data_IF_542652712598
#
_entry.id   IF_542652712598
#
_cell.length_a   1.000
_cell.length_b   1.000
_cell.length_c   1.000
_cell.angle_alpha   90.00
_cell.angle_beta   90.00
_cell.angle_gamma   90.00
#
_symmetry.space_group_name_H-M   'P 1'
#
loop_
_entity.id
_entity.type
_entity.pdbx_description
1 polymer ?
#
# COMPACT_ATOMS: atom_id res chain seq x y z
N UNK A 1 -9.36 -7.14 -19.34
CA UNK A 1 -8.47 -6.06 -19.10
C UNK A 1 -6.68 -6.37 -19.14
N UNK A 2 -5.87 -5.13 -19.94
CA UNK A 2 -4.58 -5.57 -19.84
C UNK A 2 -3.82 -4.60 -18.95
N UNK A 3 -2.70 -5.14 -18.94
CA UNK A 3 -1.75 -4.44 -18.09
C UNK A 3 -0.53 -4.63 -18.42
N UNK A 4 -0.14 -3.16 -18.98
CA UNK A 4 1.11 -2.83 -19.29
C UNK A 4 2.34 -2.29 -18.48
N UNK A 5 3.84 -2.59 -18.73
CA UNK A 5 4.66 -1.93 -17.34
C UNK A 5 4.86 -0.67 -17.83
N UNK A 6 5.08 -0.21 -16.19
CA UNK A 6 5.70 1.64 -16.35
C UNK A 6 6.57 1.36 -16.70
N UNK A 7 7.55 0.88 -17.24
CA UNK A 7 8.55 1.00 -17.99
C UNK A 7 8.56 0.85 -19.72
N UNK A 8 7.01 0.13 -19.95
CA UNK A 8 6.52 -0.14 -21.25
C UNK A 8 7.72 -0.73 -22.35
N UNK A 9 8.60 -1.73 -21.64
CA UNK A 9 9.77 -2.75 -22.23
C UNK A 9 9.26 -4.07 -21.99
N UNK A 10 8.80 -4.48 -21.35
CA UNK A 10 7.85 -5.78 -21.22
C UNK A 10 6.90 -5.65 -22.01
N UNK A 11 6.45 -7.26 -22.55
CA UNK A 11 5.07 -7.50 -23.20
C UNK A 11 4.27 -7.02 -21.77
N UNK A 12 2.72 -6.89 -23.02
CA UNK A 12 1.43 -7.00 -22.06
C UNK A 12 1.09 -8.31 -21.43
N UNK A 13 0.45 -8.17 -20.15
CA UNK A 13 0.31 -9.59 -19.38
C UNK A 13 -1.39 -9.01 -19.09
N UNK A 14 -2.14 -10.28 -19.24
CA UNK A 14 -3.18 -9.89 -17.99
C UNK A 14 -3.53 -10.33 -16.41
N UNK A 15 -4.38 -9.69 -16.10
CA UNK A 15 -4.61 -9.44 -14.60
C UNK A 15 -3.51 -10.80 -14.06
N UNK A 16 -3.73 -11.88 -14.11
CA UNK A 16 -2.63 -13.10 -13.68
C UNK A 16 -1.53 -13.09 -13.80
N UNK A 17 -0.91 -12.90 -14.75
CA UNK A 17 -0.13 -12.39 -15.26
C UNK A 17 0.65 -11.28 -14.25
N UNK A 18 -0.08 -10.15 -14.20
CA UNK A 18 0.47 -8.85 -13.39
C UNK A 18 0.56 -9.01 -12.29
N UNK A 19 -0.18 -10.14 -11.57
CA UNK A 19 -0.33 -10.23 -9.97
C UNK A 19 0.79 -11.33 -9.89
N UNK A 20 1.47 -11.94 -10.47
CA UNK A 20 2.29 -13.42 -10.31
C UNK A 20 3.50 -12.99 -10.46
N UNK A 21 3.51 -11.78 -11.67
CA UNK A 21 5.16 -11.32 -11.85
C UNK A 21 5.77 -10.62 -10.79
N UNK A 22 4.68 -10.25 -10.06
CA UNK A 22 5.32 -8.96 -8.89
C UNK A 22 5.56 -7.98 -9.78
N UNK A 23 7.15 -7.85 -10.62
CA UNK A 23 7.40 -6.84 -11.39
C UNK A 23 7.29 -7.08 -12.77
N UNK A 24 7.28 -6.88 -14.21
CA UNK A 24 7.66 -6.40 -15.04
C UNK A 24 8.84 -7.19 -15.25
N UNK A 25 9.45 -7.64 -16.72
CA UNK A 25 11.06 -8.33 -17.07
C UNK A 25 11.95 -6.84 -16.64
N UNK A 26 11.28 -5.67 -17.16
CA UNK A 26 12.08 -4.66 -17.56
C UNK A 26 12.29 -3.95 -15.83
N UNK A 27 12.18 -4.34 -14.79
CA UNK A 27 11.74 -3.49 -13.64
C UNK A 27 11.19 -2.84 -13.07
N UNK A 28 10.27 -2.51 -14.27
CA UNK A 28 8.78 -2.20 -13.87
C UNK A 28 7.85 -2.42 -12.99
N UNK A 29 6.31 -1.77 -12.47
CA UNK A 29 5.77 -2.21 -11.76
C UNK A 29 4.54 -2.64 -13.16
N UNK A 30 3.10 -3.84 -13.25
CA UNK A 30 1.94 -3.62 -13.98
C UNK A 30 1.44 -2.57 -13.59
N UNK A 31 0.69 -1.77 -14.56
CA UNK A 31 -0.73 -0.79 -14.30
C UNK A 31 -1.75 -1.67 -15.72
N UNK A 32 -2.73 -1.36 -15.51
CA UNK A 32 -3.85 -1.54 -15.91
C UNK A 32 -3.53 -0.72 -17.58
N UNK A 33 -3.59 -1.23 -18.64
CA UNK A 33 -3.79 -0.13 -19.88
C UNK A 33 -4.46 0.73 -19.83
N UNK A 34 -5.79 0.96 -19.29
CA UNK A 34 -6.72 2.06 -19.14
C UNK A 34 -7.32 2.26 -17.72
N UNK A 35 -7.30 3.04 -17.21
CA UNK A 35 -8.13 2.86 -16.16
C UNK A 35 -9.82 3.65 -16.20
N UNK A 36 -10.63 2.61 -15.71
CA UNK A 36 -12.20 2.67 -15.96
C UNK A 36 -12.55 3.90 -15.25
N UNK A 37 -13.34 4.81 -15.96
CA UNK A 37 -14.29 5.84 -16.01
C UNK A 37 -15.34 5.88 -14.94
N UNK A 38 -15.18 6.32 -13.70
CA UNK A 38 -16.64 6.22 -12.79
C UNK A 38 -17.38 7.59 -13.07
N UNK A 39 -18.91 7.49 -13.32
CA UNK A 39 -19.52 8.41 -13.84
C UNK A 39 -20.24 8.45 -12.16
N UNK A 40 -20.90 9.90 -12.19
CA UNK A 40 -21.62 10.82 -10.85
C UNK A 40 -22.34 9.47 -10.02
N UNK A 41 -23.09 9.01 -10.97
CA UNK A 41 -24.41 8.41 -10.83
C UNK A 41 -23.88 6.72 -10.22
N UNK A 42 -23.21 6.23 -10.66
CA UNK A 42 -22.42 4.92 -10.22
C UNK A 42 -21.60 5.07 -8.66
N UNK A 43 -21.23 6.20 -8.71
CA UNK A 43 -20.40 6.95 -7.46
C UNK A 43 -21.58 7.20 -5.92
N UNK A 44 -23.03 7.67 -6.47
CA UNK A 44 -23.84 7.53 -5.94
C UNK A 44 -24.27 6.48 -5.16
N UNK A 45 -24.91 5.53 -6.34
CA UNK A 45 -24.83 4.28 -5.73
C UNK A 45 -24.11 3.20 -4.97
N UNK A 46 -22.68 3.56 -5.48
CA UNK A 46 -21.43 2.63 -4.46
C UNK A 46 -21.61 3.31 -3.16
N UNK A 47 -21.55 4.58 -3.05
CA UNK A 47 -21.80 5.50 -1.69
C UNK A 47 -22.53 4.82 -0.52
N UNK A 48 -23.64 3.92 -1.35
CA UNK A 48 -24.50 3.18 0.14
C UNK A 48 -23.69 1.75 0.33
N UNK A 49 -22.76 1.39 -0.50
CA UNK A 49 -22.29 0.01 -0.13
C UNK A 49 -21.55 0.07 1.14
N UNK A 50 -21.59 -1.25 1.46
CA UNK A 50 -20.89 -1.53 2.74
C UNK A 50 -18.94 -1.63 1.95
N UNK A 51 -18.01 -1.57 2.85
CA UNK A 51 -16.58 -1.75 2.84
C UNK A 51 -16.45 -2.87 1.55
N UNK A 52 -16.82 -4.17 2.26
CA UNK A 52 -16.96 -5.22 1.67
C UNK A 52 -17.81 -4.88 -0.10
N UNK A 53 -19.16 -4.51 0.06
CA UNK A 53 -19.36 -4.29 -0.95
C UNK A 53 -19.20 -3.66 -2.05
N UNK A 54 -18.58 -2.18 -1.73
CA UNK A 54 -17.55 -1.14 -2.64
C UNK A 54 -15.85 -1.67 -2.69
N UNK A 55 -15.21 -2.78 -2.53
CA UNK A 55 -14.55 -3.01 -2.51
C UNK A 55 -14.47 -4.05 -3.27
N UNK A 56 -15.79 -4.90 -3.74
CA UNK A 56 -15.68 -5.55 -4.54
C UNK A 56 -16.51 -5.08 -5.87
N UNK A 57 -17.51 -4.26 -6.06
CA UNK A 57 -17.62 -3.46 -6.95
C UNK A 57 -15.99 -2.80 -7.89
N UNK A 58 -15.03 -2.11 -7.07
CA UNK A 58 -14.14 -1.56 -7.41
C UNK A 58 -13.36 -2.83 -7.96
N UNK A 59 -12.76 -3.52 -7.46
CA UNK A 59 -11.98 -4.83 -8.01
C UNK A 59 -12.29 -5.45 -9.33
N UNK A 60 -13.87 -5.55 -9.31
CA UNK A 60 -14.70 -5.86 -10.41
C UNK A 60 -13.88 -5.28 -11.70
N UNK A 61 -14.00 -3.99 -11.72
CA UNK A 61 -13.27 -3.36 -12.93
C UNK A 61 -11.88 -3.24 -13.55
N UNK A 62 -11.33 -4.08 -12.54
CA UNK A 62 -9.50 -4.52 -12.72
C UNK A 62 -9.14 -5.97 -12.87
N UNK A 63 -10.38 -6.76 -12.53
CA UNK A 63 -10.06 -8.13 -12.27
C UNK A 63 -11.38 -8.41 -13.45
N UNK A 64 -11.00 -9.36 -14.33
CA UNK A 64 -11.82 -10.05 -15.10
C UNK A 64 -12.55 -11.25 -14.06
N UNK A 65 -13.77 -11.38 -14.22
CA UNK A 65 -14.72 -12.18 -13.73
C UNK A 65 -14.21 -13.76 -13.47
N UNK A 66 -13.41 -13.88 -14.88
CA UNK A 66 -12.89 -15.24 -14.88
C UNK A 66 -11.68 -15.61 -14.34
N UNK A 67 -11.50 -14.86 -13.44
CA UNK A 67 -9.51 -14.77 -12.88
C UNK A 67 -10.19 -15.10 -10.90
N UNK A 68 -10.04 -13.92 -10.29
CA UNK A 68 -10.09 -13.24 -9.00
C UNK A 68 -11.41 -12.75 -8.57
N UNK A 69 -11.62 -13.72 -7.72
CA UNK A 69 -12.86 -12.85 -6.60
C UNK A 69 -12.47 -11.90 -5.91
N UNK A 70 -12.27 -10.65 -5.84
CA UNK A 70 -12.69 -9.42 -5.29
C UNK A 70 -12.29 -8.50 -4.52
N UNK A 71 -10.63 -9.53 -4.16
CA UNK A 71 -10.13 -8.48 -2.89
C UNK A 71 -8.64 -8.12 -3.10
N UNK A 72 -7.92 -7.10 -3.22
CA UNK A 72 -6.60 -6.35 -2.88
C UNK A 72 -6.62 -5.49 -4.00
N UNK A 73 -6.39 -4.44 -4.17
CA UNK A 73 -4.98 -3.14 -4.75
C UNK A 73 -5.31 -1.89 -4.23
N UNK A 74 -4.02 -1.31 -4.65
CA UNK A 74 -3.75 0.40 -4.49
C UNK A 74 -4.84 1.61 -5.05
N UNK A 75 -5.59 1.69 -4.56
CA UNK A 75 -6.83 2.50 -5.04
C UNK A 75 -6.84 4.22 -4.42
N UNK A 76 -6.01 4.53 -4.11
CA UNK A 76 -6.44 6.07 -3.72
C UNK A 76 -6.05 6.91 -5.04
N UNK A 77 -4.86 7.42 -5.97
CA UNK A 77 -4.53 7.99 -6.63
C UNK A 77 -5.91 7.75 -7.95
N UNK A 78 -5.49 6.20 -8.23
CA UNK A 78 -6.40 5.43 -9.00
C UNK A 78 -7.80 6.35 -9.40
N UNK A 79 -8.39 6.09 -8.19
CA UNK A 79 -9.91 6.46 -7.56
C UNK A 79 -10.18 8.10 -8.04
N UNK A 80 -8.83 8.73 -7.89
CA UNK A 80 -8.90 10.40 -8.62
C UNK A 80 -9.00 9.94 -10.14
N UNK A 81 -8.10 9.42 -10.35
CA UNK A 81 -8.16 9.59 -12.18
C UNK A 81 -9.26 8.72 -12.91
N UNK A 82 -10.02 8.52 -11.56
CA UNK A 82 -11.26 7.52 -12.20
C UNK A 82 -12.68 8.68 -11.61
N UNK A 83 -12.22 9.61 -11.35
CA UNK A 83 -13.24 10.92 -11.03
C UNK A 83 -13.88 10.46 -9.83
N UNK A 84 -13.45 10.07 -8.86
CA UNK A 84 -14.01 10.36 -7.31
C UNK A 84 -13.44 11.84 -7.09
N UNK A 85 -14.67 12.52 -6.24
CA UNK A 85 -14.36 14.04 -5.76
C UNK A 85 -13.64 14.15 -4.23
N UNK A 86 -12.68 12.85 -4.52
CA UNK A 86 -11.68 13.08 -3.22
C UNK A 86 -10.58 13.96 -3.06
N UNK A 87 -9.69 14.47 -2.35
CA UNK A 87 -8.42 15.25 -1.93
C UNK A 87 -7.72 14.35 -1.10
N UNK A 88 -6.33 13.64 -1.94
CA UNK A 88 -5.63 12.70 -1.33
C UNK A 88 -4.59 13.62 -0.45
N UNK A 89 -3.98 13.18 0.81
CA UNK A 89 -3.18 13.69 1.75
C UNK A 89 -2.32 12.45 1.90
N UNK A 90 -0.87 12.66 1.23
CA UNK A 90 -0.06 11.88 1.82
C UNK A 90 0.60 12.25 3.12
N UNK A 91 0.53 12.01 4.21
CA UNK A 91 1.18 11.94 5.41
C UNK A 91 1.76 10.70 5.82
N UNK A 92 3.66 11.51 6.16
CA UNK A 92 4.71 10.74 6.26
C UNK A 92 5.20 11.33 7.53
N UNK A 93 5.65 10.08 7.71
CA UNK A 93 6.95 10.38 9.26
C UNK A 93 8.54 11.44 8.50
N UNK A 94 9.37 11.11 9.99
CA UNK A 94 10.58 11.94 8.88
C UNK A 94 11.21 11.32 7.97
N UNK A 95 11.27 9.96 8.00
CA UNK A 95 11.67 9.62 6.62
C UNK A 95 10.67 10.08 5.23
N UNK A 96 10.98 10.84 4.80
CA UNK A 96 10.02 12.01 4.22
C UNK A 96 9.97 11.83 2.75
N UNK A 97 11.15 10.84 2.17
CA UNK A 97 10.91 11.56 0.76
C UNK A 97 9.41 11.61 -0.45
N UNK A 98 8.91 11.25 0.37
CA UNK A 98 7.83 11.07 -0.58
C UNK A 98 7.15 12.59 -0.29
N UNK A 99 7.01 13.05 1.03
CA UNK A 99 7.01 14.81 1.08
C UNK A 99 7.72 15.63 0.15
N UNK A 100 9.02 15.59 -0.11
CA UNK A 100 10.03 16.23 -0.87
C UNK A 100 9.60 16.15 -1.85
N UNK A 101 9.17 15.08 -2.68
CA UNK A 101 9.09 14.95 -3.62
C UNK A 101 7.91 15.23 -4.66
N UNK A 102 6.76 14.84 -3.12
CA UNK A 102 5.23 15.97 -3.46
C UNK A 102 5.50 17.63 -3.65
N UNK A 103 6.41 17.97 -2.31
CA UNK A 103 6.49 19.48 -2.34
C UNK A 103 7.75 20.05 -2.93
N UNK A 104 8.61 19.43 -3.27
CA UNK A 104 9.98 20.08 -4.12
C UNK A 104 10.15 19.33 -5.25
N UNK A 105 10.07 18.21 -5.44
CA UNK A 105 10.46 17.36 -7.01
C UNK A 105 11.29 16.37 -6.28
N UNK A 106 12.14 16.48 -5.11
CA UNK A 106 13.43 15.87 -4.37
C UNK A 106 12.85 14.50 -4.01
N UNK A 107 12.68 13.60 -5.08
CA UNK A 107 13.08 11.95 -4.85
C UNK A 107 14.35 11.68 -4.39
N UNK A 108 14.90 11.84 -3.80
CA UNK A 108 16.53 11.77 -3.28
C UNK A 108 16.48 10.82 -2.04
N UNK A 109 17.63 9.65 -2.14
CA UNK A 109 17.69 8.42 -0.58
C UNK A 109 18.25 10.03 0.27
N UNK A 110 17.87 9.66 1.68
CA UNK A 110 18.72 10.20 2.83
C UNK A 110 19.97 9.68 3.13
N UNK A 111 21.26 9.78 3.79
CA UNK A 111 22.03 9.23 3.89
C UNK A 111 21.66 7.64 5.29
N UNK A 112 20.60 8.06 6.01
CA UNK A 112 20.46 6.35 6.58
C UNK A 112 18.51 6.69 6.98
N UNK A 113 18.23 5.38 6.71
CA UNK A 113 16.61 5.24 7.78
C UNK A 113 16.97 5.72 9.10
N UNK A 114 15.97 6.53 9.80
CA UNK A 114 15.58 6.99 10.90
C UNK A 114 14.69 6.63 11.63
N UNK A 115 14.61 5.46 12.54
CA UNK A 115 14.04 4.71 13.14
C UNK A 115 12.65 5.55 13.62
N UNK A 116 11.64 5.13 13.88
CA UNK A 116 10.24 6.34 14.36
C UNK A 116 9.65 5.48 15.28
N UNK A 117 8.41 5.82 15.78
CA UNK A 117 6.84 4.80 16.11
C UNK A 117 6.40 4.58 15.49
N UNK A 118 6.24 5.13 14.09
CA UNK A 118 5.68 4.36 12.45
C UNK A 118 6.38 3.81 12.00
N UNK A 119 7.36 2.81 12.83
CA UNK A 119 8.36 1.74 11.89
C UNK A 119 8.04 1.31 10.60
N UNK A 120 6.91 1.00 10.30
CA UNK A 120 6.31 0.48 8.95
C UNK A 120 6.61 1.64 7.64
N UNK A 121 6.74 2.54 8.29
CA UNK A 121 7.37 3.59 7.50
C UNK A 121 8.26 4.30 7.26
N UNK A 122 9.26 3.56 8.33
CA UNK A 122 10.77 4.05 7.91
C UNK A 122 11.25 3.77 6.48
N UNK A 123 10.78 3.55 5.35
CA UNK A 123 11.49 3.46 4.24
C UNK A 123 11.92 5.19 3.12
N UNK A 124 13.14 4.16 2.38
CA UNK A 124 14.26 5.36 1.77
C UNK A 124 13.82 5.20 0.29
N UNK A 125 12.72 3.72 0.05
CA UNK A 125 12.66 3.71 -1.35
C UNK A 125 11.09 3.30 -1.75
N UNK A 126 9.81 5.04 -1.54
CA UNK A 126 8.72 4.01 -1.90
C UNK A 126 8.43 3.66 -2.98
N UNK A 127 8.84 2.38 -3.11
CA UNK A 127 8.41 2.06 -4.83
C UNK A 127 7.01 1.91 -5.91
N UNK A 128 6.01 1.88 -5.03
CA UNK A 128 4.30 2.60 -5.28
C UNK A 128 5.00 3.98 -5.75
N UNK A 129 5.50 4.98 -5.59
CA UNK A 129 5.66 6.24 -6.35
C UNK A 129 5.95 6.15 -7.77
N UNK A 130 6.61 5.04 -8.42
CA UNK A 130 7.03 4.70 -9.49
C UNK A 130 5.24 4.84 -10.50
N UNK A 131 4.49 4.07 -9.30
CA UNK A 131 3.01 4.14 -9.93
C UNK A 131 2.23 5.42 -9.98
N UNK A 132 2.56 6.36 -9.33
CA UNK A 132 2.40 7.81 -8.94
C UNK A 132 2.87 8.14 -10.30
N UNK A 133 4.54 8.91 -10.25
CA UNK A 133 4.93 9.13 -11.80
C UNK A 133 4.50 8.63 -12.95
N UNK A 134 4.48 7.53 -13.17
CA UNK A 134 3.49 6.84 -14.69
C UNK A 134 2.09 7.50 -14.76
N UNK A 135 1.21 7.21 -13.68
CA UNK A 135 -0.09 8.28 -13.99
C UNK A 135 -0.34 9.99 -14.20
N UNK A 136 0.82 10.39 -13.48
CA UNK A 136 0.66 11.70 -13.62
C UNK A 136 1.67 12.44 -14.90
N UNK A 137 2.69 11.44 -15.55
CA UNK A 137 3.41 11.72 -17.01
C UNK A 137 1.89 11.66 -18.12
N UNK A 138 1.08 11.10 -17.96
CA UNK A 138 0.13 10.78 -19.05
C UNK A 138 0.47 9.08 -19.05
N UNK A 139 0.65 8.37 -18.48
CA UNK A 139 0.84 6.88 -18.81
C UNK A 139 1.80 6.66 -19.62
N UNK A 140 3.09 7.51 -19.32
CA UNK A 140 4.12 7.37 -19.91
C UNK A 140 5.23 6.54 -19.57
N UNK A 141 5.32 5.02 -20.18
CA UNK A 141 6.11 4.56 -20.08
C UNK A 141 7.77 4.70 -19.85
N UNK A 142 8.32 5.47 -21.33
CA UNK A 142 9.28 6.52 -21.70
C UNK A 142 9.21 7.17 -20.74
N UNK A 143 8.62 8.10 -19.98
CA UNK A 143 9.08 9.42 -18.98
C UNK A 143 9.82 8.21 -17.89
N UNK A 144 8.70 7.18 -17.28
CA UNK A 144 8.86 6.64 -16.09
C UNK A 144 9.74 5.62 -15.79
N UNK A 145 10.73 4.92 -17.31
CA UNK A 145 11.58 4.42 -17.52
C UNK A 145 13.16 5.33 -17.16
N UNK A 146 12.71 6.76 -17.67
CA UNK A 146 13.82 7.33 -17.83
C UNK A 146 14.60 7.98 -16.20
N UNK A 147 13.20 8.09 -15.18
CA UNK A 147 13.50 8.76 -14.10
C UNK A 147 13.56 7.66 -13.23
N UNK A 148 13.15 6.60 -13.79
CA UNK A 148 13.48 5.04 -12.55
C UNK A 148 14.84 4.99 -12.55
N UNK A 149 15.54 4.49 -13.77
CA UNK A 149 16.86 3.94 -14.38
C UNK A 149 17.69 5.20 -14.28
N UNK A 150 17.77 6.90 -13.79
CA UNK A 150 18.00 7.70 -13.44
C UNK A 150 18.44 7.47 -12.07
N UNK A 151 17.31 7.17 -10.75
CA UNK A 151 17.52 7.10 -10.01
C UNK A 151 17.61 5.61 -8.98
N UNK A 152 17.74 4.49 -9.85
CA UNK A 152 18.51 3.54 -9.70
C UNK A 152 19.62 3.77 -10.18
N UNK A 153 20.49 4.91 -10.19
CA UNK A 153 21.83 4.63 -10.76
C UNK A 153 22.69 5.78 -9.52
N UNK A 154 21.61 6.91 -9.56
CA UNK A 154 22.20 8.18 -8.40
C UNK A 154 21.89 7.85 -6.72
N UNK A 155 21.01 7.48 -7.02
CA UNK A 155 19.52 7.49 -5.80
C UNK A 155 19.31 8.71 -5.35
N UNK A 156 19.30 9.55 -6.60
CA UNK A 156 18.82 10.80 -6.45
C UNK A 156 18.33 11.19 -7.93
N UNK A 157 16.72 11.91 -7.65
CA UNK A 157 16.27 12.30 -9.05
C UNK A 157 15.21 13.68 -8.54
N UNK A 158 15.36 15.02 -9.24
CA UNK A 158 14.99 16.39 -9.08
C UNK A 158 13.57 15.21 -10.32
N UNK A 159 12.36 15.53 -9.52
CA UNK A 159 11.40 15.61 -10.88
C UNK A 159 11.12 16.70 -11.34
N UNK A 160 10.36 16.64 -12.97
CA UNK A 160 10.30 17.55 -13.66
C UNK A 160 9.29 18.38 -13.50
N UNK A 161 9.47 19.78 -13.48
CA UNK A 161 8.27 20.79 -12.66
C UNK A 161 7.26 20.34 -13.48
N UNK A 162 6.63 19.75 -14.92
CA UNK A 162 5.35 19.89 -15.01
C UNK A 162 4.84 19.00 -14.33
N UNK A 163 5.91 17.45 -13.86
CA UNK A 163 5.14 16.54 -13.73
C UNK A 163 5.00 16.87 -12.03
N UNK A 164 5.94 17.55 -11.10
CA UNK A 164 5.77 17.79 -9.71
C UNK A 164 4.24 18.67 -9.61
N UNK A 165 4.39 19.51 -10.45
CA UNK A 165 3.19 20.24 -10.70
C UNK A 165 1.63 19.74 -10.60
N UNK A 166 1.73 18.75 -11.31
CA UNK A 166 0.57 18.05 -11.90
C UNK A 166 0.15 16.90 -10.38
N UNK A 167 1.53 16.36 -9.78
CA UNK A 167 1.36 15.64 -8.66
C UNK A 167 0.66 16.56 -7.46
N UNK A 168 1.48 17.63 -7.11
CA UNK A 168 0.79 18.39 -6.40
C UNK A 168 -0.63 19.36 -6.40
N UNK A 169 -0.88 18.98 -7.47
CA UNK A 169 -2.68 19.79 -7.79
C UNK A 169 -3.22 18.61 -7.07
N UNK A 170 -2.95 16.84 -7.30
CA UNK A 170 -4.05 16.06 -6.94
C UNK A 170 -3.55 15.82 -5.98
N UNK A 171 -2.56 15.23 -4.77
CA UNK A 171 -1.85 15.07 -3.51
C UNK A 171 -1.60 16.18 -2.97
N UNK A 172 -1.96 16.45 -1.81
CA UNK A 172 -0.73 17.53 -0.97
C UNK A 172 -0.52 16.34 0.19
N UNK A 173 1.12 16.90 1.18
CA UNK A 173 1.54 16.20 1.60
C UNK A 173 1.77 16.83 3.01
N UNK A 174 2.16 16.17 3.79
CA UNK A 174 3.26 16.76 5.36
C UNK A 174 3.90 15.41 5.98
N UNK A 175 4.77 16.44 6.29
CA UNK A 175 6.18 15.25 7.66
C UNK A 175 6.20 15.34 8.83
N UNK A 176 5.73 14.51 9.78
CA UNK A 176 5.06 13.99 11.38
C UNK A 176 6.23 13.07 12.09
N UNK A 177 6.46 14.15 13.24
CA UNK A 177 7.44 13.85 14.18
C UNK A 177 7.14 13.00 15.17
N UNK A 178 7.78 12.25 15.98
CA UNK A 178 7.41 11.11 16.62
C UNK A 178 6.54 12.15 17.55
N UNK A 179 7.05 13.16 18.17
CA UNK A 179 6.56 14.11 19.04
C UNK A 179 4.91 14.48 18.97
N UNK A 180 4.72 14.56 17.22
CA UNK A 180 3.66 14.69 17.20
C UNK A 180 2.65 13.82 16.98
N UNK A 181 3.29 12.57 16.89
CA UNK A 181 2.25 11.18 16.61
C UNK A 181 2.21 10.95 17.91
N UNK A 182 2.74 11.00 19.04
CA UNK A 182 2.33 10.38 20.27
C UNK A 182 1.18 11.82 21.18
N UNK A 183 1.44 13.24 20.75
CA UNK A 183 0.31 14.21 20.89
C UNK A 183 -1.28 13.84 20.32
N UNK A 184 -0.93 13.30 18.79
CA UNK A 184 -2.00 12.93 17.94
C UNK A 184 -2.86 11.42 18.96
N UNK A 185 -2.01 10.35 19.03
CA UNK A 185 -2.41 9.72 19.86
C UNK A 185 -3.05 9.73 21.27
N UNK A 186 -2.53 10.68 22.22
CA UNK A 186 -3.39 11.46 23.51
C UNK A 186 -4.45 12.05 22.86
N UNK A 187 -4.50 12.43 22.35
CA UNK A 187 -5.41 13.48 21.73
C UNK A 187 -6.89 12.74 21.58
N UNK A 188 -6.15 11.86 20.30
CA UNK A 188 -7.66 11.02 20.08
C UNK A 188 -8.42 10.17 21.40
N UNK A 189 -7.19 9.23 22.38
CA UNK A 189 -7.70 8.83 23.10
C UNK A 189 -8.75 10.02 24.12
N UNK A 190 -8.40 11.15 24.42
CA UNK A 190 -8.78 11.57 25.63
C UNK A 190 -10.33 12.26 24.95
N UNK A 191 -10.31 12.74 23.44
CA UNK A 191 -11.48 13.11 23.00
C UNK A 191 -12.61 12.40 22.25
N UNK A 192 -11.70 10.88 22.39
CA UNK A 192 -12.81 9.72 21.43
C UNK A 192 -13.04 8.53 22.08
N UNK A 193 -11.80 8.24 23.04
CA UNK A 193 -11.71 7.22 23.62
C UNK A 193 -10.98 6.25 22.47
N UNK A 194 -10.54 6.46 21.54
CA UNK A 194 -10.13 5.31 20.46
C UNK A 194 -8.54 5.97 20.37
N UNK A 195 -8.10 4.45 20.84
CA UNK A 195 -6.58 4.17 20.80
C UNK A 195 -5.84 3.70 19.09
N UNK A 196 -5.13 4.97 19.05
CA UNK A 196 -4.55 4.79 17.17
C UNK A 196 -3.49 4.48 17.95
N UNK A 197 -2.77 3.17 16.99
CA UNK A 197 -1.75 2.70 16.48
C UNK A 197 -0.71 3.76 16.28
N UNK A 198 0.68 3.85 16.02
CA UNK A 198 1.55 5.22 15.33
C UNK A 198 1.14 5.75 13.92
N UNK A 199 1.29 4.54 13.38
CA UNK A 199 0.95 4.98 12.00
C UNK A 199 -0.72 5.65 11.31
N UNK A 200 -1.57 5.15 12.29
CA UNK A 200 -2.97 5.93 12.40
C UNK A 200 -2.65 7.40 12.76
N UNK A 201 -2.43 7.64 13.25
CA UNK A 201 -1.55 8.45 14.18
C UNK A 201 -0.72 9.77 13.06
N UNK A 202 0.22 9.16 12.53
CA UNK A 202 0.17 10.21 11.40
C UNK A 202 -0.47 10.98 10.77
N UNK A 203 -1.23 10.05 10.21
CA UNK A 203 -2.72 10.55 8.94
C UNK A 203 -3.93 11.73 10.41
N UNK A 204 -3.87 11.97 11.38
CA UNK A 204 -4.56 12.12 12.57
C UNK A 204 -3.88 13.38 12.87
N UNK A 205 -2.38 13.41 13.17
CA UNK A 205 -1.68 14.93 13.01
C UNK A 205 -1.80 15.69 12.42
N UNK A 206 -2.34 15.39 10.90
CA UNK A 206 -2.36 15.95 9.60
C UNK A 206 -3.95 16.65 10.13
N UNK A 207 -4.92 16.12 10.83
CA UNK A 207 -6.45 16.05 10.70
C UNK A 207 -6.57 17.15 11.65
N UNK A 208 -5.69 17.15 12.79
CA UNK A 208 -5.87 17.63 14.10
C UNK A 208 -5.06 19.63 13.64
N UNK A 209 -3.79 19.29 12.86
CA UNK A 209 -3.57 20.34 12.28
C UNK A 209 -4.27 21.51 11.74
N UNK A 210 -4.78 20.87 10.79
CA UNK A 210 -5.94 21.70 10.09
C UNK A 210 -6.96 22.03 10.74
N UNK A 211 -7.61 20.87 11.25
CA UNK A 211 -8.89 21.64 12.78
C UNK A 211 -8.44 22.80 13.72
N UNK A 212 -7.25 22.83 14.44
CA UNK A 212 -7.19 23.90 14.92
C UNK A 212 -6.61 24.92 14.20
N UNK A 213 -6.29 25.28 12.91
CA UNK A 213 -6.62 26.47 12.10
C UNK A 213 -7.99 27.38 11.77
N UNK A 214 -9.09 26.33 12.49
CA UNK A 214 -10.33 26.97 12.38
C UNK A 214 -10.75 27.50 11.04
N UNK A 215 -10.12 26.65 10.22
CA UNK A 215 -10.45 26.68 8.54
C UNK A 215 -11.51 25.65 8.32
N UNK A 216 -13.10 26.22 7.71
CA UNK A 216 -13.90 25.06 7.57
C UNK A 216 -13.55 24.32 5.85
N UNK A 217 -12.99 22.78 5.96
CA UNK A 217 -12.76 21.79 5.66
C UNK A 217 -13.70 20.80 4.99
N UNK A 218 -13.90 20.15 4.34
CA UNK A 218 -14.78 18.87 4.32
C UNK A 218 -14.59 17.57 4.95
N UNK A 219 -14.55 16.96 5.29
CA UNK A 219 -14.86 15.73 6.12
C UNK A 219 -13.80 14.88 5.43
N UNK A 220 -13.10 14.65 6.85
CA UNK A 220 -11.47 13.98 6.39
C UNK A 220 -11.49 12.50 6.88
N UNK A 221 -11.17 11.26 6.14
CA UNK A 221 -11.08 10.06 6.79
C UNK A 221 -9.58 9.64 6.75
N UNK A 222 -9.15 9.43 8.04
CA UNK A 222 -7.67 9.38 8.18
C UNK A 222 -8.21 7.56 8.06
N UNK A 223 -7.00 6.80 7.45
CA UNK A 223 -6.73 5.47 7.24
C UNK A 223 -6.17 5.51 8.60
N UNK A 224 -6.28 4.25 9.24
CA UNK A 224 -6.03 3.00 10.61
C UNK A 224 -5.29 2.03 9.43
N UNK A 225 -4.34 1.63 9.34
CA UNK A 225 -3.49 0.54 8.63
C UNK A 225 -3.26 -0.57 9.31
N UNK A 226 -3.41 -0.38 11.14
CA UNK A 226 -2.75 -1.82 12.12
C UNK A 226 -3.49 -0.99 13.51
N UNK A 227 -3.96 -1.90 14.27
CA UNK A 227 -4.52 -2.01 15.35
C UNK A 227 -3.18 -1.71 16.71
N UNK A 228 -3.62 -0.49 17.24
CA UNK A 228 -2.66 0.02 18.21
C UNK A 228 -1.81 -1.50 19.39
N UNK A 229 -2.15 -2.27 19.55
CA UNK A 229 -1.87 -3.26 20.27
C UNK A 229 -0.56 -4.43 19.51
N UNK A 230 -0.18 -3.68 17.94
CA UNK A 230 0.88 -4.19 17.53
C UNK A 230 1.94 -3.44 18.01
N UNK A 231 1.94 -2.23 18.45
CA UNK A 231 3.18 -1.00 19.02
C UNK A 231 2.79 -0.94 20.13
N UNK A 232 3.15 -1.68 21.30
CA UNK A 232 2.86 -0.93 22.87
C UNK A 232 4.04 0.07 23.02
N UNK A 233 5.23 -0.15 22.87
CA UNK A 233 6.21 0.73 22.52
C UNK A 233 5.97 2.22 22.30
N UNK A 234 5.17 2.48 20.98
CA UNK A 234 4.56 4.07 20.98
C UNK A 234 3.34 4.35 21.97
N UNK A 235 2.14 3.05 22.25
CA UNK A 235 1.51 3.60 23.26
C UNK A 235 1.85 4.13 24.48
N UNK A 236 3.17 3.64 25.06
CA UNK A 236 3.52 3.87 26.07
C UNK A 236 4.26 5.17 25.97
N UNK A 237 4.97 5.36 25.28
CA UNK A 237 5.57 6.82 24.92
C UNK A 237 4.73 7.98 24.52
N UNK A 238 2.98 7.54 24.18
CA UNK A 238 2.16 8.46 24.11
C UNK A 238 1.77 8.79 25.46
N UNK A 239 1.97 8.13 26.27
CA UNK A 239 1.64 7.95 28.15
C UNK A 239 0.18 7.70 28.31
N UNK A 240 0.20 6.47 27.79
CA UNK A 240 -1.16 5.63 27.37
C UNK A 240 -0.80 4.17 27.75
N UNK A 241 -1.90 3.31 27.95
CA UNK A 241 -1.86 2.12 28.64
C UNK A 241 -2.24 1.09 27.41
N UNK A 242 -1.22 -0.01 26.98
CA UNK A 242 -1.26 -0.65 26.04
C UNK A 242 -2.47 -1.59 26.43
N UNK A 243 -3.21 -2.20 25.32
CA UNK A 243 -4.58 -2.77 25.74
C UNK A 243 -4.20 -4.20 24.61
N UNK A 244 -3.68 -5.26 24.62
CA UNK A 244 -3.80 -6.78 24.27
C UNK A 244 -5.17 -7.17 24.50
N UNK A 245 -5.68 -7.51 23.45
CA UNK A 245 -6.72 -8.45 23.39
C UNK A 245 -6.51 -10.05 23.77
N UNK A 246 -7.64 -10.31 24.60
CA UNK A 246 -7.61 -11.87 25.13
C UNK A 246 -6.51 -12.78 24.18
N UNK A 247 -7.36 -12.82 22.52
CA UNK A 247 -7.56 -13.93 21.86
C UNK A 247 -5.82 -13.48 21.14
N UNK A 248 -5.45 -12.46 21.10
CA UNK A 248 -3.82 -11.70 20.45
C UNK A 248 -3.13 -12.82 21.71
N UNK A 249 -3.31 -11.84 23.07
CA UNK A 249 -2.12 -12.81 24.14
C UNK A 249 -2.53 -14.43 23.96
N UNK A 250 -3.24 -15.05 23.62
CA UNK A 250 -3.36 -16.56 23.58
C UNK A 250 -2.61 -16.90 22.43
N UNK A 251 -2.40 -16.09 21.41
CA UNK A 251 -1.34 -16.46 20.20
C UNK A 251 0.14 -17.06 20.83
N UNK A 252 0.33 -16.36 21.82
CA UNK A 252 2.06 -15.96 22.36
C UNK A 252 2.08 -17.53 23.15
N UNK A 253 1.21 -18.19 23.18
CA UNK A 253 1.35 -19.68 23.55
C UNK A 253 1.09 -20.71 22.74
N UNK A 254 0.85 -20.03 21.53
CA UNK A 254 0.42 -21.40 20.37
C UNK A 254 1.91 -21.85 19.85
N UNK A 255 1.75 -23.35 19.35
CA UNK A 255 3.28 -23.87 19.20
C UNK A 255 3.75 -22.96 17.90
N UNK A 256 4.66 -22.74 17.58
CA UNK A 256 5.46 -21.53 16.49
C UNK A 256 5.60 -23.22 15.72
N UNK A 257 5.57 -22.95 14.20
CA UNK A 257 6.09 -23.76 12.86
C UNK A 257 7.02 -23.18 12.27
N UNK A 258 8.37 -23.16 12.80
CA UNK A 258 9.64 -22.07 12.21
C UNK A 258 10.79 -23.47 11.69
N UNK A 259 11.92 -22.64 10.92
CA UNK A 259 12.96 -23.64 10.41
C UNK A 259 14.02 -22.44 10.25
N UNK A 260 14.40 -23.02 11.58
CA UNK A 260 16.18 -21.76 12.07
C UNK A 260 17.05 -21.76 10.67
N UNK A 261 17.32 -20.20 10.36
CA UNK A 261 18.20 -20.35 9.49
C UNK A 261 19.56 -19.24 9.78
N UNK A 262 20.92 -20.08 10.03
CA UNK A 262 21.88 -19.47 10.86
C UNK A 262 22.68 -18.66 9.67
N UNK A 263 23.48 -17.81 10.03
CA UNK A 263 24.28 -17.12 9.19
C UNK A 263 25.61 -17.91 8.71
N UNK A 264 25.71 -18.48 7.46
CA UNK A 264 26.53 -19.13 7.21
C UNK A 264 25.90 -20.43 5.96
N UNK A 265 24.76 -20.71 6.40
CA UNK A 265 24.07 -21.52 5.25
C UNK A 265 23.52 -21.51 4.27
N UNK A 266 23.16 -22.08 3.44
CA UNK A 266 23.18 -21.87 2.07
C UNK A 266 21.63 -21.73 2.28
N UNK A 267 21.15 -20.27 2.85
CA UNK A 267 19.90 -20.31 2.37
C UNK A 267 19.08 -20.13 1.24
N UNK A 268 19.85 -20.33 -0.56
CA UNK A 268 19.70 -20.42 -1.58
C UNK A 268 19.02 -21.70 -1.57
N UNK A 269 19.66 -22.71 -1.19
CA UNK A 269 19.22 -24.19 -1.16
C UNK A 269 18.39 -24.58 -0.07
N UNK A 270 18.10 -24.47 1.33
CA UNK A 270 17.59 -24.45 2.29
C UNK A 270 15.88 -24.13 2.00
N UNK A 271 15.81 -23.01 1.21
CA UNK A 271 14.68 -22.40 0.67
C UNK A 271 13.74 -22.95 -0.60
N UNK A 272 14.81 -23.50 -1.20
CA UNK A 272 14.68 -24.30 -2.53
C UNK A 272 14.16 -25.77 -2.20
N UNK A 273 14.77 -26.59 -1.46
CA UNK A 273 14.35 -27.79 -1.25
C UNK A 273 12.85 -27.68 -0.09
N UNK A 274 12.77 -26.80 0.67
CA UNK A 274 11.62 -26.57 1.25
C UNK A 274 10.35 -26.14 0.22
N UNK A 275 10.26 -25.47 -0.30
CA UNK A 275 9.59 -25.09 -1.75
C UNK A 275 8.81 -26.19 -2.51
N UNK A 276 10.19 -27.24 -3.02
CA UNK A 276 10.29 -28.26 -3.58
C UNK A 276 9.07 -29.44 -2.96
N UNK A 277 9.60 -29.77 -1.45
CA UNK A 277 8.97 -30.58 -0.68
C UNK A 277 7.68 -30.28 -0.41
N UNK A 278 7.09 -29.01 -0.35
CA UNK A 278 5.97 -28.45 -0.38
C UNK A 278 5.30 -28.66 -1.54
N UNK A 279 5.49 -28.61 -2.50
CA UNK A 279 5.19 -28.16 -3.67
C UNK A 279 4.44 -29.71 -4.14
N UNK A 280 6.19 -30.97 -4.08
CA UNK A 280 5.52 -32.27 -3.92
C UNK A 280 4.26 -32.88 -3.15
N UNK A 281 4.56 -31.88 -1.85
CA UNK A 281 2.98 -32.55 -1.07
C UNK A 281 1.32 -32.39 -1.29
N UNK A 282 2.10 -30.60 -2.00
CA UNK A 282 0.52 -30.45 -2.34
C UNK A 282 0.26 -31.11 -3.63
N UNK A 283 0.85 -31.45 -4.35
CA UNK A 283 0.64 -32.30 -6.01
C UNK A 283 0.14 -33.47 -5.74
N UNK A 284 0.67 -34.44 -4.36
CA UNK A 284 0.53 -35.38 -4.15
C UNK A 284 -1.45 -35.35 -3.22
N UNK A 285 -1.36 -34.56 -2.36
CA UNK A 285 -2.36 -34.07 -1.75
C UNK A 285 -3.68 -34.42 -2.86
N UNK A 286 -3.61 -32.78 -3.76
CA UNK A 286 -4.46 -32.77 -4.89
C UNK A 286 -5.12 -34.13 -6.16
N UNK A 287 -4.05 -34.68 -6.05
CA UNK A 287 -4.08 -36.08 -6.64
C UNK A 287 -4.93 -36.81 -5.96
N UNK A 288 -4.76 -36.98 -4.58
CA UNK A 288 -5.64 -37.63 -3.53
C UNK A 288 -7.38 -37.36 -3.60
N UNK A 289 -7.91 -36.16 -3.76
CA UNK A 289 -9.27 -35.93 -4.24
C UNK A 289 -9.36 -35.45 -5.52
N UNK A 290 -9.21 -36.45 -6.11
CA UNK A 290 -9.59 -36.52 -7.28
C UNK A 290 -11.36 -36.91 -7.83
N UNK A 291 -11.58 -36.11 -8.29
CA UNK A 291 -12.87 -35.93 -9.05
C UNK A 291 -14.21 -36.81 -8.75
N UNK A 292 -15.16 -36.66 -8.31
CA UNK A 292 -16.27 -37.28 -8.20
C UNK A 292 -16.49 -37.93 -9.61
N UNK A 293 -16.48 -39.27 -9.98
CA UNK A 293 -16.93 -40.03 -11.22
C UNK A 293 -18.20 -39.28 -11.63
N UNK A 294 -17.86 -39.22 -12.81
CA UNK A 294 -19.60 -39.02 -13.67
C UNK A 294 -20.10 -40.64 -13.57
N UNK A 295 -21.14 -40.75 -12.74
CA UNK A 295 -22.27 -41.77 -12.77
C UNK A 295 -23.24 -41.29 -13.56
N UNK A 296 -22.89 -41.81 -14.84
CA UNK A 296 -24.44 -41.28 -15.62
C UNK A 296 -25.76 -41.85 -15.34
N UNK A 297 -26.58 -40.98 -15.42
CA UNK A 297 -28.08 -41.27 -15.31
C UNK A 297 -28.76 -40.91 -16.77
N UNK A 298 -29.19 -41.94 -17.26
CA UNK A 298 -30.34 -41.91 -18.28
C UNK A 298 -31.49 -41.28 -17.79
#
# INVERSE_FOLDING_TARGET
>A
MWYVSTRGMAPRVDFEGALFSGYAPDGGLYMPEDLPQLDRETLRRWSLLSYPGLVKELCSLFIGPELIPRDDLDAGCAAVKMGLPVRLAAVVNHNDIVHRAIRQGDFSLSEAVRPSLASAMDIQVPYNMERILWLFSGSSGQVTRALMEQFERTQSLQLPEELRSKISEAVTSESVSDEAITRAMGRCWRENQYLLCPHSAVAVSYHYQQTDGQRPSPPRCCLAPASAAKFPEAVLAAGLTPETPADILALEHKETRCSPMRRGDDWTLMLRDTIERLSRRWRASASRQGSPTAGGFL
#
